data_IF_783633079817
#
_entry.id   IF_783633079817
#
_cell.length_a   1.000
_cell.length_b   1.000
_cell.length_c   1.000
_cell.angle_alpha   90.00
_cell.angle_beta   90.00
_cell.angle_gamma   90.00
#
_symmetry.space_group_name_H-M   'P 1'
#
loop_
_entity.id
_entity.type
_entity.pdbx_description
1 polymer ?
#
# COMPACT_ATOMS: atom_id res chain seq x y z
N UNK A 1 41.13 38.62 -22.06
CA UNK A 1 40.87 37.00 -22.65
C UNK A 1 40.31 37.36 -23.95
N UNK A 2 41.46 36.03 -24.84
CA UNK A 2 40.88 35.94 -26.09
C UNK A 2 39.71 35.44 -26.92
N UNK A 3 39.43 35.17 -27.62
CA UNK A 3 37.66 34.53 -27.98
C UNK A 3 37.42 33.14 -28.41
N UNK A 4 38.42 32.61 -28.28
CA UNK A 4 39.52 31.30 -28.23
C UNK A 4 39.34 30.74 -26.53
N UNK A 5 39.58 31.59 -25.44
CA UNK A 5 39.23 31.10 -24.29
C UNK A 5 38.11 31.46 -23.58
N UNK A 6 37.32 32.89 -24.69
CA UNK A 6 35.99 32.58 -24.12
C UNK A 6 35.05 31.10 -24.39
N UNK A 7 35.65 30.83 -25.94
CA UNK A 7 34.77 29.50 -26.79
C UNK A 7 34.94 28.39 -25.53
N UNK A 8 35.82 28.11 -25.14
CA UNK A 8 36.26 27.25 -24.78
C UNK A 8 35.80 27.06 -23.24
N UNK A 9 36.21 28.37 -22.42
CA UNK A 9 34.66 28.34 -21.10
C UNK A 9 33.67 27.92 -21.22
N UNK A 10 32.82 28.41 -22.29
CA UNK A 10 31.83 27.62 -22.96
C UNK A 10 31.54 26.85 -23.51
N UNK A 11 32.15 26.78 -24.05
CA UNK A 11 31.82 24.46 -24.41
C UNK A 11 32.06 23.51 -22.86
N UNK A 12 32.90 24.04 -21.91
CA UNK A 12 32.88 23.50 -20.59
C UNK A 12 31.78 23.72 -19.92
N UNK A 13 31.42 24.69 -20.00
CA UNK A 13 30.24 25.08 -19.21
C UNK A 13 29.09 24.21 -20.19
N UNK A 14 28.78 24.40 -21.14
CA UNK A 14 27.60 23.40 -21.69
C UNK A 14 27.74 21.79 -21.42
N UNK A 15 28.95 21.71 -21.76
CA UNK A 15 28.94 20.24 -21.05
C UNK A 15 28.81 19.66 -19.65
N UNK A 16 28.90 20.92 -18.89
CA UNK A 16 29.10 20.32 -17.41
C UNK A 16 27.46 20.41 -17.06
N UNK A 17 26.67 21.54 -17.98
CA UNK A 17 25.40 21.91 -17.53
C UNK A 17 25.08 20.33 -17.77
N UNK A 18 24.64 20.08 -19.34
CA UNK A 18 24.36 19.03 -19.94
C UNK A 18 24.41 17.36 -19.23
N UNK A 19 25.53 17.05 -18.65
CA UNK A 19 25.98 16.32 -17.53
C UNK A 19 25.16 16.11 -16.88
N UNK A 20 25.13 17.75 -16.13
CA UNK A 20 24.27 17.61 -14.78
C UNK A 20 23.02 17.60 -14.99
N UNK A 21 22.22 17.93 -15.79
CA UNK A 21 20.92 18.02 -16.01
C UNK A 21 20.82 16.10 -16.68
N UNK A 22 21.50 14.87 -17.54
CA UNK A 22 21.50 13.80 -17.81
C UNK A 22 21.84 13.07 -16.16
N UNK A 23 22.69 13.03 -15.29
CA UNK A 23 22.89 12.73 -14.19
C UNK A 23 21.44 12.81 -13.44
N UNK A 24 20.69 13.75 -13.09
CA UNK A 24 19.33 14.25 -12.71
C UNK A 24 18.30 13.49 -13.17
N UNK A 25 18.42 13.77 -14.59
CA UNK A 25 17.01 13.01 -15.27
C UNK A 25 17.20 11.54 -14.91
N UNK A 26 18.47 10.80 -15.34
CA UNK A 26 18.65 9.51 -15.42
C UNK A 26 18.98 9.25 -13.12
N UNK A 27 18.60 9.70 -12.64
CA UNK A 27 18.21 10.03 -11.40
C UNK A 27 16.70 9.60 -10.66
N UNK A 28 16.17 10.85 -11.27
CA UNK A 28 14.77 10.41 -11.50
C UNK A 28 13.88 9.62 -11.72
N UNK A 29 13.93 8.90 -13.25
CA UNK A 29 13.55 7.82 -13.78
C UNK A 29 13.76 6.56 -12.93
N UNK A 30 15.36 6.22 -12.36
CA UNK A 30 15.46 5.02 -11.18
C UNK A 30 14.43 5.74 -10.04
N UNK A 31 14.20 6.59 -9.55
CA UNK A 31 13.55 6.66 -8.43
C UNK A 31 11.74 6.22 -8.79
N UNK A 32 11.29 6.91 -10.44
CA UNK A 32 9.94 6.34 -10.33
C UNK A 32 10.33 5.12 -10.56
N UNK A 33 10.61 4.21 -11.11
CA UNK A 33 10.72 2.76 -11.35
C UNK A 33 10.78 2.38 -9.23
N UNK A 34 11.32 2.66 -8.77
CA UNK A 34 11.60 2.27 -7.46
C UNK A 34 10.33 2.42 -6.98
N UNK A 35 9.51 3.70 -7.23
CA UNK A 35 8.55 4.12 -6.36
C UNK A 35 7.26 2.68 -7.13
N UNK A 36 6.92 2.85 -8.63
CA UNK A 36 6.22 1.59 -9.11
C UNK A 36 6.42 0.55 -8.51
N UNK A 37 7.70 0.04 -8.19
CA UNK A 37 8.17 -1.58 -7.67
C UNK A 37 7.48 -1.92 -6.48
N UNK A 38 8.05 -0.21 -5.17
CA UNK A 38 7.23 -0.84 -3.60
C UNK A 38 5.99 -0.39 -3.89
N UNK A 39 4.91 0.26 -4.52
CA UNK A 39 3.64 -0.21 -5.08
C UNK A 39 3.36 -1.65 -5.06
N UNK A 40 3.69 -2.10 -6.21
CA UNK A 40 3.81 -3.26 -6.16
C UNK A 40 3.85 -4.52 -4.95
N UNK A 41 4.98 -4.23 -4.40
CA UNK A 41 5.44 -4.99 -3.10
C UNK A 41 3.97 -4.86 -2.18
N UNK A 42 4.01 -3.63 -1.55
CA UNK A 42 2.87 -3.07 -0.75
C UNK A 42 1.64 -3.20 -1.24
N UNK A 43 1.07 -3.72 -2.22
CA UNK A 43 -0.24 -4.07 -2.67
C UNK A 43 -0.64 -5.38 -2.40
N UNK A 44 1.09 -7.00 -3.25
CA UNK A 44 0.75 -7.99 -2.58
C UNK A 44 0.69 -8.35 -1.44
N UNK A 45 1.49 -7.46 -0.22
CA UNK A 45 1.44 -8.09 0.94
C UNK A 45 -0.19 -7.63 1.46
N UNK A 46 -1.01 -6.27 1.49
CA UNK A 46 -2.19 -5.77 1.51
C UNK A 46 -3.19 -7.09 1.37
N UNK A 47 -3.33 -7.49 -0.23
CA UNK A 47 -3.55 -8.90 -0.06
C UNK A 47 -3.38 -9.95 0.42
N UNK A 48 -2.26 -10.02 0.35
CA UNK A 48 -2.00 -11.16 1.63
C UNK A 48 -2.25 -11.03 3.25
N UNK A 49 -2.71 -9.56 3.82
CA UNK A 49 -2.99 -9.64 4.99
C UNK A 49 -4.40 -10.20 4.81
N UNK A 50 -5.21 -9.38 3.98
CA UNK A 50 -6.83 -9.30 3.58
C UNK A 50 -6.71 -11.01 3.72
N UNK A 51 -6.44 -11.78 2.83
CA UNK A 51 -6.53 -13.45 2.84
C UNK A 51 -7.11 -14.13 3.80
N UNK A 52 -5.73 -14.06 5.14
CA UNK A 52 -5.37 -14.55 6.07
C UNK A 52 -6.53 -13.98 7.29
N UNK A 53 -7.09 -13.02 6.98
CA UNK A 53 -7.84 -12.12 7.74
C UNK A 53 -9.34 -13.17 7.26
N UNK A 54 -9.67 -12.66 6.47
CA UNK A 54 -10.60 -13.68 5.53
C UNK A 54 -10.60 -15.32 6.62
N UNK A 55 -9.55 -15.77 5.85
CA UNK A 55 -9.30 -17.27 6.28
C UNK A 55 -9.59 -17.49 8.07
N UNK A 56 -9.54 -16.46 8.83
CA UNK A 56 -9.74 -16.69 10.28
C UNK A 56 -11.00 -16.13 10.45
N UNK A 57 -11.50 -15.33 9.43
CA UNK A 57 -13.08 -15.20 10.26
C UNK A 57 -13.76 -16.34 9.39
N UNK A 58 -13.60 -16.92 8.19
CA UNK A 58 -13.96 -18.28 7.83
C UNK A 58 -13.91 -19.54 8.74
N UNK A 59 -12.60 -19.74 9.64
CA UNK A 59 -12.36 -20.76 10.16
C UNK A 59 -13.20 -21.67 11.21
N UNK A 60 -13.86 -20.57 11.58
CA UNK A 60 -15.03 -21.25 12.55
C UNK A 60 -14.56 -20.81 14.30
N UNK A 61 -13.30 -20.60 14.55
CA UNK A 61 -12.66 -20.08 15.99
C UNK A 61 -13.28 -18.47 16.09
N UNK A 62 -13.43 -17.85 15.64
CA UNK A 62 -14.53 -16.89 16.20
C UNK A 62 -16.12 -16.66 16.51
N UNK A 63 -16.31 -15.85 17.70
CA UNK A 63 -17.36 -15.54 17.51
C UNK A 63 -18.69 -15.37 16.09
N UNK A 64 -19.61 -15.60 15.99
CA UNK A 64 -20.38 -15.30 15.10
C UNK A 64 -20.26 -14.07 14.48
N UNK A 65 -20.18 -12.99 15.83
CA UNK A 65 -20.43 -11.59 15.18
C UNK A 65 -18.80 -11.11 14.49
N UNK A 66 -17.73 -11.25 15.52
CA UNK A 66 -16.59 -11.17 14.92
C UNK A 66 -16.28 -11.51 13.88
N UNK A 67 -16.65 -12.99 13.42
CA UNK A 67 -16.43 -13.53 11.98
C UNK A 67 -17.23 -12.54 11.20
N UNK A 68 -18.41 -11.93 11.49
CA UNK A 68 -18.73 -11.09 9.78
C UNK A 68 -17.90 -10.04 10.25
N UNK A 69 -18.00 -8.98 11.14
CA UNK A 69 -17.12 -7.93 11.31
C UNK A 69 -15.52 -7.73 10.39
N UNK A 70 -14.88 -9.25 10.99
CA UNK A 70 -13.56 -9.38 10.40
C UNK A 70 -13.68 -9.70 8.51
N UNK A 71 -14.65 -10.21 8.23
CA UNK A 71 -15.32 -11.06 7.29
C UNK A 71 -15.61 -10.23 6.38
N UNK A 72 -16.38 -9.30 6.37
CA UNK A 72 -16.88 -7.85 5.78
C UNK A 72 -15.85 -7.44 5.12
N UNK A 73 -14.96 -6.73 6.28
CA UNK A 73 -13.53 -6.04 6.36
C UNK A 73 -12.59 -6.37 5.49
N UNK A 74 -12.34 -7.59 5.50
CA UNK A 74 -11.49 -8.75 4.95
C UNK A 74 -11.55 -8.74 3.24
N UNK A 75 -13.56 -8.57 3.26
CA UNK A 75 -13.38 -9.11 1.86
C UNK A 75 -13.45 -7.47 0.84
N UNK A 76 -14.02 -6.65 1.32
CA UNK A 76 -13.96 -4.76 1.36
C UNK A 76 -12.61 -4.65 1.01
N UNK A 77 -11.32 -4.71 1.61
CA UNK A 77 -10.07 -5.05 1.53
C UNK A 77 -9.35 -5.41 -0.07
N UNK A 78 -10.04 -6.83 -0.33
CA UNK A 78 -9.93 -7.57 -0.90
C UNK A 78 -10.63 -7.23 -2.27
N UNK A 79 -11.52 -6.83 -2.40
CA UNK A 79 -12.29 -5.94 -3.76
C UNK A 79 -11.68 -4.66 -4.17
N UNK A 80 -11.29 -4.06 -2.95
CA UNK A 80 -10.61 -2.62 -3.59
C UNK A 80 -9.72 -3.08 -4.33
N UNK A 81 -8.64 -3.85 -3.95
CA UNK A 81 -7.05 -4.86 -4.67
C UNK A 81 -7.61 -4.36 -6.26
N UNK A 82 -8.77 -4.77 -6.64
CA UNK A 82 -8.96 -4.87 -8.12
C UNK A 82 -8.92 -3.87 -8.61
N UNK A 83 -9.62 -2.97 -7.80
CA UNK A 83 -10.20 -1.66 -8.67
C UNK A 83 -8.45 -0.82 -9.02
N UNK A 84 -7.76 -1.37 -8.62
CA UNK A 84 -6.32 -0.44 -8.89
C UNK A 84 -4.82 -0.75 -9.78
N UNK A 85 -5.70 -1.88 -10.22
CA UNK A 85 -4.88 -2.66 -11.57
C UNK A 85 -6.07 -1.84 -12.76
N UNK A 86 -5.12 -0.74 -13.38
CA UNK A 86 -4.87 -0.58 -14.74
C UNK A 86 -5.45 -1.73 -15.46
N UNK A 87 -6.36 -2.70 -15.47
CA UNK A 87 -6.79 -3.09 -16.48
C UNK A 87 -7.18 -1.98 -17.30
N UNK A 88 -6.42 -2.63 -18.62
CA UNK A 88 -6.41 -1.23 -20.02
C UNK A 88 -7.91 -0.99 -19.97
N UNK A 89 -8.22 -0.19 -19.56
CA UNK A 89 -9.66 0.02 -20.47
C UNK A 89 -9.56 0.02 -21.88
N UNK A 90 -8.89 -0.93 -22.59
CA UNK A 90 -9.04 -1.28 -23.76
C UNK A 90 -10.76 -1.04 -24.34
N UNK A 91 -11.13 -0.34 -25.20
CA UNK A 91 -11.96 0.37 -25.50
C UNK A 91 -13.51 -0.87 -25.29
N UNK A 92 -13.90 -0.95 -24.64
CA UNK A 92 -15.17 -1.53 -23.44
C UNK A 92 -16.23 -0.95 -24.50
N UNK A 93 -16.78 -2.16 -25.41
CA UNK A 93 -18.27 -1.36 -26.34
C UNK A 93 -19.13 -0.53 -25.30
N UNK A 94 -19.16 0.49 -25.42
CA UNK A 94 -20.18 1.45 -24.65
C UNK A 94 -21.41 0.42 -24.24
N UNK A 95 -21.71 0.11 -25.31
CA UNK A 95 -23.01 -0.83 -24.38
C UNK A 95 -23.02 -1.88 -23.21
N UNK A 96 -21.33 -1.97 -22.93
CA UNK A 96 -21.05 -2.78 -21.99
C UNK A 96 -20.59 -1.96 -20.48
N UNK A 97 -20.61 -0.82 -20.95
CA UNK A 97 -20.70 0.17 -19.75
C UNK A 97 -22.09 0.68 -18.97
N UNK A 98 -22.63 0.89 -20.25
CA UNK A 98 -24.50 0.87 -19.93
C UNK A 98 -24.98 0.05 -19.35
N UNK A 99 -24.45 -1.06 -19.31
CA UNK A 99 -25.32 -2.60 -18.82
C UNK A 99 -24.55 -2.82 -17.31
N UNK A 100 -23.63 -2.07 -17.24
CA UNK A 100 -22.96 -2.10 -15.62
C UNK A 100 -23.50 -0.93 -14.83
N UNK A 101 -23.75 0.28 -15.73
CA UNK A 101 -24.35 1.21 -15.11
C UNK A 101 -25.19 1.12 -14.55
N UNK A 102 -26.35 0.28 -15.43
CA UNK A 102 -27.85 0.29 -15.56
C UNK A 102 -28.22 -1.24 -14.64
N UNK A 103 -28.45 -1.56 -13.53
CA UNK A 103 -29.06 -2.34 -12.44
C UNK A 103 -28.09 -2.16 -11.27
N UNK A 104 -28.26 -1.23 -10.05
CA UNK A 104 -27.96 -1.04 -8.77
C UNK A 104 -28.80 -0.38 -7.99
N UNK A 105 -30.02 -0.46 -8.01
CA UNK A 105 -30.78 -0.05 -6.88
C UNK A 105 -30.06 -0.66 -5.27
N UNK A 106 -29.33 -0.07 -4.96
CA UNK A 106 -28.89 -0.29 -3.53
C UNK A 106 -27.08 -0.12 -3.13
N UNK A 107 -26.35 0.65 -4.07
CA UNK A 107 -24.84 0.77 -3.74
C UNK A 107 -24.79 2.53 -3.27
N UNK A 108 -24.62 3.14 -2.49
CA UNK A 108 -24.00 4.50 -1.86
C UNK A 108 -23.34 4.60 -2.56
N UNK A 109 -23.30 5.85 -3.87
CA UNK A 109 -22.24 6.66 -4.68
C UNK A 109 -21.11 6.51 -4.80
N UNK A 110 -21.10 5.50 -5.39
CA UNK A 110 -19.17 5.40 -5.82
C UNK A 110 -19.00 5.54 -7.32
N UNK A 111 -18.79 6.45 -7.41
CA UNK A 111 -18.57 7.54 -8.86
C UNK A 111 -17.21 6.55 -9.40
N UNK A 112 -17.50 5.93 -10.66
CA UNK A 112 -16.54 4.55 -10.78
C UNK A 112 -15.67 5.12 -11.78
N UNK A 113 -14.20 5.76 -11.75
CA UNK A 113 -13.36 6.32 -12.42
C UNK A 113 -12.94 7.45 -11.97
N UNK A 114 -12.59 8.01 -11.09
CA UNK A 114 -11.89 8.72 -10.22
C UNK A 114 -11.36 8.02 -9.38
N UNK A 115 -10.13 7.49 -8.79
CA UNK A 115 -9.77 6.76 -7.94
C UNK A 115 -9.53 8.05 -6.74
N UNK A 116 -10.55 8.05 -5.77
CA UNK A 116 -10.58 8.63 -4.85
C UNK A 116 -9.03 8.83 -3.96
N UNK A 117 -8.38 9.80 -4.20
CA UNK A 117 -7.39 9.34 -3.46
C UNK A 117 -7.49 9.58 -1.94
N UNK A 118 -6.51 7.91 -1.21
CA UNK A 118 -6.99 7.42 -0.16
C UNK A 118 -7.78 6.43 -0.30
N UNK A 119 -8.56 6.08 -1.06
CA UNK A 119 -10.00 4.85 -1.14
C UNK A 119 -9.07 3.57 -0.45
N UNK A 120 -8.06 2.97 -0.80
CA UNK A 120 -7.33 2.24 -0.48
C UNK A 120 -6.93 1.88 0.95
N UNK A 121 -6.75 3.70 1.31
CA UNK A 121 -5.83 3.66 2.61
C UNK A 121 -7.28 3.78 3.80
N UNK A 122 -8.19 4.21 3.24
CA UNK A 122 -9.16 4.03 3.93
C UNK A 122 -9.93 2.61 4.51
N UNK A 123 -10.16 1.68 3.47
CA UNK A 123 -10.65 0.01 3.32
C UNK A 123 -9.28 -0.71 4.24
N UNK A 124 -8.33 -0.20 4.16
CA UNK A 124 -7.13 -1.13 4.39
C UNK A 124 -7.51 -0.40 6.57
N UNK A 125 -7.72 0.63 6.50
CA UNK A 125 -7.36 0.99 8.02
C UNK A 125 -9.10 0.42 8.44
N UNK A 126 -9.87 0.05 7.97
CA UNK A 126 -11.12 -0.43 8.47
C UNK A 126 -10.85 -1.88 8.80
N UNK A 127 -10.26 -2.72 7.94
CA UNK A 127 -9.70 -4.01 8.37
C UNK A 127 -8.65 -3.47 9.44
N UNK A 128 -8.03 -2.71 9.32
CA UNK A 128 -6.93 -2.75 10.97
C UNK A 128 -7.52 -2.90 12.22
N UNK A 129 -9.19 -1.97 11.64
CA UNK A 129 -9.74 -1.09 13.07
C UNK A 129 -11.02 -2.87 13.02
N UNK A 130 -10.85 -3.61 12.47
CA UNK A 130 -12.10 -4.78 12.39
C UNK A 130 -11.43 -5.90 13.28
N UNK A 131 -9.86 -6.04 12.86
CA UNK A 131 -9.06 -6.59 13.64
C UNK A 131 -9.03 -6.21 14.82
N UNK A 132 -8.64 -5.35 15.01
CA UNK A 132 -7.96 -4.52 16.80
C UNK A 132 -9.10 -4.70 17.15
N UNK A 133 -10.42 -4.81 17.05
CA UNK A 133 -11.28 -4.91 17.70
C UNK A 133 -11.67 -6.24 18.41
N UNK A 134 -11.16 -7.20 17.60
CA UNK A 134 -11.25 -9.02 17.68
C UNK A 134 -9.97 -9.40 18.28
N UNK A 135 -8.87 -9.10 18.10
CA UNK A 135 -7.20 -8.70 19.28
C UNK A 135 -7.01 -8.28 19.59
N UNK A 136 -7.77 -7.26 20.14
CA UNK A 136 -7.13 -6.53 21.67
C UNK A 136 -7.48 -7.43 23.01
N UNK A 137 -8.18 -8.39 22.87
CA UNK A 137 -8.52 -9.15 24.28
C UNK A 137 -7.50 -10.59 24.28
N UNK A 138 -6.55 -10.39 25.71
CA UNK A 138 -5.76 -11.61 25.33
C UNK A 138 -6.20 -12.71 25.55
N UNK A 139 -7.20 -12.87 26.43
CA UNK A 139 -8.24 -14.04 26.69
C UNK A 139 -8.79 -14.82 25.54
N UNK A 140 -9.29 -13.97 24.76
CA UNK A 140 -9.70 -14.72 23.44
C UNK A 140 -8.81 -15.14 22.30
N UNK A 141 -7.28 -14.16 22.13
CA UNK A 141 -6.51 -14.71 21.35
C UNK A 141 -5.81 -16.09 22.43
N UNK A 142 -5.36 -16.06 23.55
CA UNK A 142 -4.98 -17.20 23.83
C UNK A 142 -6.09 -18.57 23.66
N UNK A 143 -7.43 -18.29 23.51
CA UNK A 143 -8.41 -19.19 23.33
C UNK A 143 -8.03 -19.59 21.75
N UNK A 144 -8.05 -18.98 20.82
CA UNK A 144 -7.84 -18.60 20.06
C UNK A 144 -6.11 -19.92 19.25
N UNK A 145 -5.69 -19.34 19.94
CA UNK A 145 -3.91 -20.23 20.06
C UNK A 145 -4.07 -21.30 20.74
N UNK A 146 -4.66 -21.65 21.27
CA UNK A 146 -4.97 -22.96 21.82
C UNK A 146 -5.40 -24.15 21.01
N UNK A 147 -5.89 -23.47 19.98
CA UNK A 147 -6.28 -24.66 18.41
C UNK A 147 -5.21 -24.71 17.47
N UNK A 148 -4.90 -25.80 17.37
CA UNK A 148 -3.58 -25.70 16.53
C UNK A 148 -3.84 -25.08 14.99
N UNK A 149 -5.03 -24.90 14.53
CA UNK A 149 -5.62 -23.43 13.19
C UNK A 149 -5.26 -22.41 13.59
N UNK A 150 -5.74 -21.93 14.85
CA UNK A 150 -5.87 -20.89 15.24
C UNK A 150 -4.75 -20.09 15.29
N UNK A 151 -3.82 -21.12 16.39
CA UNK A 151 -2.48 -20.36 16.09
C UNK A 151 -1.30 -20.05 14.98
N UNK A 152 -1.88 -21.23 14.01
CA UNK A 152 -1.26 -21.35 12.58
C UNK A 152 -1.55 -19.42 11.95
N UNK A 153 -2.85 -19.78 12.16
CA UNK A 153 -3.37 -18.09 11.68
C UNK A 153 -3.07 -16.93 11.71
N UNK A 154 -2.99 -16.93 13.49
CA UNK A 154 -2.55 -16.14 14.22
C UNK A 154 -1.17 -15.74 13.77
N UNK A 155 -0.50 -16.14 13.72
CA UNK A 155 1.78 -16.27 13.13
C UNK A 155 1.31 -15.80 11.76
N UNK A 156 0.48 -16.35 10.72
CA UNK A 156 0.33 -16.04 9.69
C UNK A 156 -0.48 -14.49 9.55
N UNK A 157 -0.67 -13.98 10.23
CA UNK A 157 -1.64 -12.94 10.34
C UNK A 157 -0.20 -11.37 10.80
N UNK A 158 -0.18 -11.81 11.92
CA UNK A 158 1.04 -11.05 12.42
C UNK A 158 2.50 -11.11 11.50
N UNK A 159 2.87 -11.95 11.22
CA UNK A 159 3.60 -11.90 9.74
C UNK A 159 3.21 -11.17 8.47
N UNK A 160 2.19 -10.79 7.86
CA UNK A 160 1.76 -10.54 7.15
C UNK A 160 1.41 -8.84 7.69
N UNK A 161 1.60 -8.76 8.79
CA UNK A 161 0.58 -7.36 9.20
C UNK A 161 2.01 -6.51 9.57
N UNK A 162 3.14 -7.35 9.76
CA UNK A 162 4.60 -6.95 9.68
C UNK A 162 5.16 -6.69 8.87
N UNK A 163 4.87 -7.42 7.41
CA UNK A 163 5.29 -7.21 6.33
C UNK A 163 4.62 -6.00 5.73
N UNK A 164 3.24 -5.50 5.75
CA UNK A 164 2.58 -4.73 5.34
C UNK A 164 3.18 -3.28 6.09
N UNK A 165 3.34 -3.03 7.61
CA UNK A 165 3.93 -1.83 7.87
C UNK A 165 5.04 -1.63 7.27
N UNK A 166 6.24 -2.54 7.02
CA UNK A 166 7.73 -2.63 6.36
C UNK A 166 7.25 -2.06 5.72
N UNK A 167 6.71 -2.68 4.21
CA UNK A 167 6.38 -2.29 2.91
C UNK A 167 5.82 -1.01 2.62
N UNK A 168 4.67 -0.46 3.37
CA UNK A 168 4.67 0.58 3.47
C UNK A 168 5.55 1.56 3.98
N UNK A 169 6.19 1.37 5.26
CA UNK A 169 7.55 2.13 5.01
C UNK A 169 8.08 2.84 4.27
N UNK A 170 8.79 1.29 3.50
CA UNK A 170 9.56 1.75 1.81
C UNK A 170 8.78 2.13 0.99
N UNK A 171 7.93 2.14 1.13
CA UNK A 171 6.97 2.82 0.07
C UNK A 171 6.94 4.32 0.03
N UNK A 172 6.53 4.97 1.25
CA UNK A 172 6.71 6.11 1.62
C UNK A 172 8.05 6.94 1.36
N UNK A 173 9.03 6.08 2.14
CA UNK A 173 10.18 6.25 1.95
C UNK A 173 10.75 6.72 0.44
N UNK A 174 9.99 5.95 -0.53
CA UNK A 174 10.52 6.05 -2.26
C UNK A 174 9.91 7.45 -2.90
N UNK A 175 8.44 7.55 -2.09
CA UNK A 175 8.05 8.43 -2.61
C UNK A 175 8.27 9.53 -2.32
N UNK A 176 8.70 10.10 -1.17
CA UNK A 176 9.44 11.17 -0.34
C UNK A 176 10.87 11.61 -1.06
N UNK A 177 11.72 10.53 -1.33
CA UNK A 177 13.25 10.63 -1.78
C UNK A 177 12.71 11.08 -3.33
N UNK A 178 11.44 10.69 -4.00
CA UNK A 178 11.01 11.53 -5.26
C UNK A 178 10.74 12.40 -5.47
N UNK A 179 9.67 13.08 -4.54
CA UNK A 179 9.25 14.12 -4.25
C UNK A 179 10.14 15.51 -4.15
N UNK A 180 11.30 15.08 -3.54
CA UNK A 180 12.59 15.84 -2.72
C UNK A 180 13.17 16.02 -4.03
N UNK A 181 13.25 15.44 -5.23
CA UNK A 181 14.17 15.38 -6.70
C UNK A 181 13.38 16.48 -7.37
N UNK A 182 11.81 15.98 -7.37
CA UNK A 182 11.20 17.15 -8.03
C UNK A 182 10.83 18.13 -8.07
N UNK A 183 10.81 18.87 -6.67
CA UNK A 183 11.31 19.79 -6.34
C UNK A 183 12.25 20.84 -6.46
N UNK A 184 13.12 20.07 -6.98
CA UNK A 184 14.56 20.53 -7.01
C UNK A 184 14.24 21.70 -8.41
N UNK A 185 14.92 23.06 -8.44
CA UNK A 185 15.36 24.01 -9.33
C UNK A 185 15.41 23.20 -10.57
N UNK A 186 16.32 22.58 -10.73
CA UNK A 186 16.63 21.75 -12.09
C UNK A 186 15.79 21.46 -12.53
N UNK A 187 15.09 20.40 -11.97
CA UNK A 187 13.63 19.08 -12.80
C UNK A 187 12.63 20.21 -12.83
N UNK A 188 12.57 21.17 -12.32
CA UNK A 188 11.14 21.95 -12.40
C UNK A 188 11.51 23.07 -13.27
N UNK A 189 12.65 23.73 -13.57
CA UNK A 189 13.08 24.79 -14.72
C UNK A 189 13.40 24.28 -16.29
N UNK A 190 13.63 22.41 -15.77
CA UNK A 190 13.49 21.69 -17.53
C UNK A 190 12.57 20.84 -17.61
N UNK A 191 11.20 20.72 -16.82
CA UNK A 191 10.33 20.53 -16.38
C UNK A 191 10.44 18.90 -16.54
N UNK A 192 11.78 18.08 -16.14
CA UNK A 192 12.31 16.42 -16.55
C UNK A 192 11.22 15.66 -15.68
N UNK A 193 10.30 15.90 -15.08
CA UNK A 193 9.13 15.00 -14.19
C UNK A 193 8.23 14.81 -15.53
N UNK A 194 8.17 15.73 -16.90
CA UNK A 194 6.85 15.51 -17.64
C UNK A 194 5.77 15.56 -17.01
N UNK A 195 5.18 15.02 -17.75
CA UNK A 195 3.31 14.66 -17.40
C UNK A 195 3.14 13.68 -16.42
N UNK A 196 4.38 13.06 -15.45
CA UNK A 196 3.81 11.92 -14.79
C UNK A 196 3.58 12.58 -13.55
N UNK A 197 2.35 11.83 -12.69
CA UNK A 197 1.48 12.07 -11.71
C UNK A 197 2.65 12.35 -10.35
N UNK A 198 1.99 13.20 -9.56
CA UNK A 198 3.35 13.16 -8.43
C UNK A 198 3.05 11.86 -7.36
N UNK A 199 4.11 11.54 -6.87
CA UNK A 199 3.90 10.11 -6.16
C UNK A 199 3.07 10.46 -4.83
N UNK A 200 2.10 9.84 -4.60
CA UNK A 200 1.26 10.15 -3.19
C UNK A 200 1.79 9.29 -1.71
N UNK A 201 2.01 9.34 -1.44
CA UNK A 201 2.18 8.48 0.15
C UNK A 201 1.01 7.70 0.19
N UNK A 202 0.90 6.07 0.96
CA UNK A 202 0.07 5.39 1.22
C UNK A 202 -0.27 5.76 2.56
N UNK A 203 -1.36 6.62 3.04
CA UNK A 203 -1.70 6.86 4.33
C UNK A 203 -3.13 5.94 4.68
N UNK A 204 -2.47 4.58 6.12
CA UNK A 204 -3.35 4.13 6.55
C UNK A 204 -3.23 3.54 7.84
N UNK A 205 -4.44 3.23 9.05
CA UNK A 205 -3.94 2.74 10.05
C UNK A 205 -3.87 1.35 10.06
N UNK A 206 -2.14 1.25 10.92
CA UNK A 206 -2.02 -0.23 10.30
C UNK A 206 -1.66 -0.39 11.81
N UNK A 207 -2.23 -0.02 13.14
CA UNK A 207 -1.67 0.04 14.36
C UNK A 207 -1.83 -1.68 15.08
N UNK A 208 -0.92 -1.80 15.33
CA UNK A 208 -0.66 -3.40 16.04
C UNK A 208 -2.17 -3.88 16.94
N UNK A 209 -2.52 -4.62 17.13
CA UNK A 209 -3.55 -5.15 17.83
C UNK A 209 -2.78 -5.55 19.18
N UNK A 210 -3.19 -5.21 20.42
CA UNK A 210 -2.25 -5.09 21.82
C UNK A 210 -2.22 -7.15 22.06
N UNK A 211 -3.06 -8.04 22.25
CA UNK A 211 -2.95 -9.35 22.20
C UNK A 211 -2.03 -9.91 21.11
N UNK A 212 -2.44 -9.52 20.04
CA UNK A 212 -1.65 -10.29 19.00
C UNK A 212 -0.32 -10.52 18.81
N UNK A 213 0.35 -11.82 18.64
CA UNK A 213 2.28 -12.11 18.72
C UNK A 213 3.12 -11.52 17.86
N UNK A 214 4.13 -10.56 18.20
CA UNK A 214 4.50 -10.17 17.17
C UNK A 214 5.55 -11.13 16.33
N UNK A 215 6.02 -11.22 15.47
CA UNK A 215 6.64 -11.89 15.00
C UNK A 215 8.11 -12.23 15.99
N UNK A 216 8.41 -13.23 15.98
CA UNK A 216 9.81 -13.48 16.78
C UNK A 216 10.13 -13.02 18.23
N UNK A 217 8.50 -12.61 19.02
CA UNK A 217 8.46 -12.80 20.62
C UNK A 217 7.61 -14.37 20.42
N UNK A 218 8.37 -15.08 21.15
CA UNK A 218 7.79 -16.44 21.39
C UNK A 218 7.23 -15.99 22.69
N UNK A 219 5.69 -16.66 22.72
CA UNK A 219 4.93 -17.22 23.76
C UNK A 219 5.91 -17.02 24.93
N UNK A 220 4.92 -15.73 26.11
CA UNK A 220 5.90 -16.06 26.86
C UNK A 220 5.80 -17.58 27.80
N UNK A 221 6.79 -18.58 27.70
CA UNK A 221 6.50 -19.50 28.74
C UNK A 221 6.78 -19.55 29.85
N UNK A 222 4.99 -19.53 30.51
CA UNK A 222 4.91 -19.68 31.88
C UNK A 222 4.21 -18.02 32.11
N UNK A 223 3.04 -18.27 32.02
CA UNK A 223 2.11 -17.52 32.80
C UNK A 223 1.57 -18.34 33.48
N UNK A 224 1.79 -18.45 35.52
CA UNK A 224 1.15 -19.23 36.28
C UNK A 224 -0.35 -18.70 36.08
N UNK A 225 -1.28 -20.28 35.85
CA UNK A 225 -2.71 -19.83 35.78
C UNK A 225 -3.17 -19.62 37.22
N UNK A 226 -3.69 -18.57 37.41
CA UNK A 226 -4.48 -18.22 38.79
C UNK A 226 -5.91 -18.26 38.66
#
# INVERSE_FOLDING_TARGET
MTWSELAVVVVLVVGLLLWLVWVRASRLDRLHRKVGASRAVVETQLVRRATVAAELATSGLLDPVSSVVVGEAAWAALAASGTGRDVPRGPLPDGLLALLDGDGDGIPDVVPGAAVPGRRGGVESELSAALREVLDDADEVDALAAEPAGDALLAALGAAWYRVQLARRFHNEAVAQTQRVRRGAVVRLLRLAGHAAEPETLEMDDAWPAALPRPGEQPAAGRPVR
#
